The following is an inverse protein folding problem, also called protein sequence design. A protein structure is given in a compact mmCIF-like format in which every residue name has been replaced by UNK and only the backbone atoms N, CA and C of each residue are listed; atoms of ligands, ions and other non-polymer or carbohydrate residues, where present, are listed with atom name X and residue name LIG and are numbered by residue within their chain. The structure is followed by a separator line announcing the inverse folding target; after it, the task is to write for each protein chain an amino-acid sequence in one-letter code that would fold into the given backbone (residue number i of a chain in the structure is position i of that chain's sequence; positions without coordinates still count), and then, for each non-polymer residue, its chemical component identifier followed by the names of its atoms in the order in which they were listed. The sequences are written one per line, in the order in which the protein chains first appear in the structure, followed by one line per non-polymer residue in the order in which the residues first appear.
data_IF_346991046931
#
_entry.id   IF_346991046931
#
_cell.length_a   1.000
_cell.length_b   1.000
_cell.length_c   1.000
_cell.angle_alpha   90.00
_cell.angle_beta   90.00
_cell.angle_gamma   90.00
#
_symmetry.space_group_name_H-M   'P 1'
#
loop_
_entity.id
_entity.type
_entity.pdbx_description
1 polymer ?
#
# COMPACT_ATOMS: atom_id res chain seq x y z
N UNK A 1 -27.90 19.05 -21.72
CA UNK A 1 -26.78 19.18 -20.76
C UNK A 1 -26.85 17.69 -20.05
N UNK A 2 -28.25 17.53 -20.35
CA UNK A 2 -28.61 15.79 -18.79
C UNK A 2 -27.81 14.34 -19.84
N UNK A 3 -27.75 14.18 -21.03
CA UNK A 3 -27.15 13.68 -21.39
C UNK A 3 -26.28 13.05 -21.39
N UNK A 4 -25.21 14.65 -21.27
CA UNK A 4 -23.55 13.95 -20.84
C UNK A 4 -23.64 14.06 -19.42
N UNK A 5 -24.43 14.59 -18.53
CA UNK A 5 -24.33 13.71 -17.60
C UNK A 5 -24.86 12.55 -17.06
N UNK A 6 -25.62 11.76 -17.47
CA UNK A 6 -25.78 10.63 -17.89
C UNK A 6 -25.13 9.84 -18.03
N UNK A 7 -24.04 10.28 -19.22
CA UNK A 7 -23.16 8.88 -19.82
C UNK A 7 -22.06 9.33 -19.04
N UNK A 8 -21.24 10.53 -18.43
CA UNK A 8 -20.14 10.39 -17.49
C UNK A 8 -20.61 9.47 -16.17
N UNK A 9 -21.82 9.67 -15.45
CA UNK A 9 -22.38 8.93 -14.25
C UNK A 9 -22.25 7.63 -14.61
N UNK A 10 -22.27 7.02 -15.71
CA UNK A 10 -22.29 5.81 -15.97
C UNK A 10 -20.88 5.12 -16.35
N UNK A 11 -20.29 6.11 -16.55
CA UNK A 11 -18.97 5.63 -16.96
C UNK A 11 -18.06 6.01 -15.31
N UNK A 12 -17.99 6.27 -14.59
CA UNK A 12 -17.84 6.89 -13.24
C UNK A 12 -18.11 5.21 -12.64
N UNK A 13 -19.27 4.63 -12.68
CA UNK A 13 -19.70 3.16 -12.41
C UNK A 13 -19.10 2.20 -12.67
N UNK A 14 -18.02 2.00 -14.19
CA UNK A 14 -17.49 1.33 -14.34
C UNK A 14 -15.82 1.24 -14.19
N UNK A 15 -15.35 1.95 -13.27
CA UNK A 15 -14.50 2.06 -12.77
C UNK A 15 -13.80 1.13 -11.54
N UNK A 16 -13.76 -0.03 -12.72
CA UNK A 16 -13.29 -1.38 -11.12
C UNK A 16 -11.75 -1.14 -10.73
N UNK A 17 -11.77 -1.69 -9.60
CA UNK A 17 -10.25 -1.77 -9.42
C UNK A 17 -10.04 -3.11 -9.65
N UNK A 18 -9.13 -2.92 -10.87
CA UNK A 18 -8.09 -4.04 -11.39
C UNK A 18 -7.32 -4.43 -10.09
N UNK A 19 -7.29 -5.64 -10.12
CA UNK A 19 -6.25 -6.25 -9.04
C UNK A 19 -5.14 -6.37 -9.87
N UNK A 20 -3.81 -6.87 -8.66
CA UNK A 20 -2.56 -7.01 -9.41
C UNK A 20 -2.57 -8.55 -10.19
N UNK A 21 -3.58 -9.68 -9.94
CA UNK A 21 -3.30 -10.55 -10.92
C UNK A 21 -4.17 -10.24 -12.03
N UNK A 22 -5.09 -9.67 -12.19
CA UNK A 22 -5.52 -9.12 -13.99
C UNK A 22 -4.46 -8.43 -14.50
N UNK A 23 -3.91 -7.33 -13.82
CA UNK A 23 -2.64 -6.39 -14.37
C UNK A 23 -1.27 -7.44 -14.91
N UNK A 24 -1.13 -8.45 -14.04
CA UNK A 24 0.01 -9.55 -14.66
C UNK A 24 0.04 -10.63 -15.97
N UNK A 25 -1.73 -10.60 -15.41
CA UNK A 25 -1.98 -11.63 -16.46
C UNK A 25 -2.02 -10.80 -18.15
N UNK A 26 -2.11 -9.32 -18.30
CA UNK A 26 -2.61 -8.39 -18.63
C UNK A 26 -1.31 -8.60 -19.85
N UNK A 27 -0.11 -8.62 -18.33
CA UNK A 27 1.40 -8.30 -18.35
C UNK A 27 2.13 -9.59 -19.75
N UNK A 28 1.30 -10.58 -19.29
CA UNK A 28 1.39 -12.03 -20.49
C UNK A 28 2.45 -12.76 -19.24
N UNK A 29 2.37 -12.40 -17.71
CA UNK A 29 2.64 -13.59 -16.63
C UNK A 29 1.91 -14.78 -16.83
N UNK A 30 2.21 -16.17 -16.87
CA UNK A 30 1.78 -16.99 -16.28
C UNK A 30 0.23 -17.16 -15.00
N UNK A 31 -0.99 -17.71 -15.34
CA UNK A 31 -1.94 -17.50 -14.37
C UNK A 31 -1.04 -17.94 -13.14
N UNK A 32 -0.54 -19.39 -13.08
CA UNK A 32 -0.43 -19.80 -12.15
C UNK A 32 0.46 -18.69 -11.73
N UNK A 33 1.32 -18.15 -12.15
CA UNK A 33 2.52 -17.15 -11.43
C UNK A 33 1.55 -16.04 -10.85
N UNK A 34 0.62 -15.66 -11.33
CA UNK A 34 -0.47 -14.59 -10.77
C UNK A 34 -1.02 -14.82 -9.93
N UNK A 35 -1.39 -16.12 -9.64
CA UNK A 35 -2.35 -16.87 -8.40
C UNK A 35 -1.53 -16.64 -7.26
N UNK A 36 -0.01 -17.59 -7.55
CA UNK A 36 0.82 -17.30 -6.48
C UNK A 36 0.97 -16.09 -5.68
N UNK A 37 0.95 -14.93 -6.95
CA UNK A 37 1.40 -13.94 -6.26
C UNK A 37 0.53 -12.92 -5.12
N UNK A 38 -0.76 -13.26 -5.83
CA UNK A 38 -2.46 -12.56 -5.15
C UNK A 38 -2.35 -13.31 -3.87
N UNK A 39 -1.85 -14.71 -3.75
CA UNK A 39 -2.14 -15.62 -2.48
C UNK A 39 -0.22 -15.12 -1.53
N UNK A 40 0.59 -14.83 -1.86
CA UNK A 40 1.51 -13.87 -1.79
C UNK A 40 1.70 -13.17 -1.30
N UNK A 41 0.99 -12.24 -1.59
CA UNK A 41 1.26 -10.72 -1.28
C UNK A 41 0.52 -10.95 0.17
N UNK A 42 -0.66 -11.36 0.14
CA UNK A 42 -1.67 -11.13 1.00
C UNK A 42 -1.09 -11.70 2.41
N UNK A 43 -0.31 -12.80 2.38
CA UNK A 43 0.53 -13.61 3.13
C UNK A 43 1.94 -12.30 3.65
N UNK A 44 2.13 -11.38 2.81
CA UNK A 44 3.00 -10.40 2.94
C UNK A 44 2.74 -9.11 3.84
N UNK A 45 1.54 -8.79 3.51
CA UNK A 45 1.07 -7.96 4.28
C UNK A 45 0.65 -8.34 5.89
N UNK A 46 0.29 -9.74 5.45
CA UNK A 46 0.07 -10.25 7.19
C UNK A 46 1.20 -10.38 7.84
N UNK A 47 2.04 -10.69 7.27
CA UNK A 47 3.28 -11.05 8.02
C UNK A 47 4.29 -9.38 8.09
N UNK A 48 3.91 -8.24 7.53
CA UNK A 48 4.51 -7.29 7.97
C UNK A 48 3.14 -6.44 8.98
N UNK A 49 2.01 -7.26 9.69
CA UNK A 49 1.12 -6.36 10.58
C UNK A 49 -0.12 -6.48 10.16
N UNK A 50 -0.60 -6.58 8.85
CA UNK A 50 -2.15 -6.07 8.39
C UNK A 50 -3.28 -6.74 9.34
N UNK A 51 -4.24 -6.35 10.12
CA UNK A 51 -5.29 -7.03 10.13
C UNK A 51 -6.02 -7.36 9.52
N UNK A 52 -5.79 -7.29 7.88
CA UNK A 52 -6.51 -7.31 7.21
C UNK A 52 -6.37 -8.72 5.97
N UNK A 53 -6.86 -9.34 5.62
CA UNK A 53 -6.31 -10.29 5.39
C UNK A 53 -5.96 -11.78 5.75
N UNK A 54 -5.57 -13.07 5.36
CA UNK A 54 -5.33 -14.13 5.86
C UNK A 54 -3.98 -14.63 5.20
N UNK A 55 -2.90 -15.20 5.94
CA UNK A 55 -1.68 -16.23 5.11
C UNK A 55 -2.45 -16.87 4.26
N UNK A 56 -2.29 -16.87 2.83
CA UNK A 56 -2.37 -17.93 2.03
C UNK A 56 -1.27 -18.54 1.64
N UNK A 57 -0.71 -19.93 1.90
CA UNK A 57 -0.15 -20.81 0.82
C UNK A 57 -0.66 -21.79 0.15
N UNK A 58 -0.88 -22.24 -0.24
CA UNK A 58 -0.97 -23.32 -0.98
C UNK A 58 -0.13 -24.68 -1.16
N UNK A 59 0.76 -24.97 -0.04
CA UNK A 59 1.95 -25.85 0.13
C UNK A 59 1.93 -26.81 -0.95
N UNK A 60 0.84 -27.82 -1.16
CA UNK A 60 0.63 -28.62 -2.21
C UNK A 60 1.51 -28.29 -3.30
N UNK A 61 0.75 -26.91 -3.40
CA UNK A 61 0.79 -26.40 -5.23
C UNK A 61 2.13 -25.35 -4.84
N UNK A 62 2.51 -24.90 -4.09
CA UNK A 62 3.76 -24.43 -3.66
C UNK A 62 4.94 -25.73 -4.21
N UNK A 63 4.33 -26.97 -3.73
CA UNK A 63 6.11 -27.11 -3.91
C UNK A 63 6.03 -28.05 -4.91
N UNK A 64 4.96 -28.23 -6.49
CA UNK A 64 4.80 -28.95 -7.70
C UNK A 64 4.76 -28.19 -8.28
N UNK A 65 4.48 -26.85 -8.51
CA UNK A 65 4.14 -25.62 -9.35
C UNK A 65 5.28 -24.57 -9.12
N UNK A 66 6.28 -25.09 -10.14
CA UNK A 66 7.68 -23.92 -10.01
C UNK A 66 6.59 -21.82 -9.97
N UNK A 67 5.67 -21.52 -11.12
CA UNK A 67 5.20 -20.92 -11.30
C UNK A 67 4.47 -19.76 -10.30
N UNK A 68 3.85 -20.88 -9.88
CA UNK A 68 2.85 -20.48 -8.70
C UNK A 68 4.00 -20.20 -7.11
N UNK A 69 4.79 -20.99 -7.15
CA UNK A 69 5.98 -21.22 -6.16
C UNK A 69 6.84 -19.82 -6.06
N UNK A 70 7.54 -19.36 -7.67
CA UNK A 70 7.97 -18.02 -8.01
C UNK A 70 6.90 -16.83 -7.33
N UNK A 71 5.86 -16.98 -8.45
CA UNK A 71 4.42 -15.67 -7.91
C UNK A 71 4.60 -15.87 -6.24
N UNK A 72 4.34 -16.91 -5.65
CA UNK A 72 3.80 -16.50 -4.05
C UNK A 72 5.11 -15.83 -3.38
N UNK A 73 6.24 -16.16 -3.60
CA UNK A 73 7.65 -16.19 -2.92
C UNK A 73 8.11 -14.48 -3.24
N UNK A 74 7.69 -13.95 -4.52
CA UNK A 74 7.64 -12.73 -5.31
C UNK A 74 6.88 -11.54 -4.78
N UNK A 75 5.29 -11.99 -4.53
CA UNK A 75 4.00 -11.18 -3.91
C UNK A 75 4.51 -11.05 -2.63
N UNK A 76 4.77 -11.96 -1.74
CA UNK A 76 5.25 -12.07 -0.56
C UNK A 76 5.97 -11.42 0.41
N UNK A 77 7.42 -11.14 -0.09
CA UNK A 77 8.43 -10.18 -0.04
C UNK A 77 8.25 -8.31 -0.74
N UNK A 78 7.24 -8.56 -1.59
CA UNK A 78 7.24 -7.14 -2.49
C UNK A 78 5.84 -6.44 -1.50
N UNK A 79 5.09 -7.24 -1.05
CA UNK A 79 3.92 -6.65 -0.20
C UNK A 79 4.40 -6.66 1.17
N UNK A 80 5.23 -7.48 1.75
CA UNK A 80 5.48 -7.44 3.09
C UNK A 80 6.42 -5.93 2.90
N UNK A 81 7.33 -5.85 1.92
CA UNK A 81 8.62 -4.91 2.37
C UNK A 81 7.16 -3.32 1.51
N UNK A 82 6.57 -3.19 1.63
CA UNK A 82 5.65 -2.35 1.05
C UNK A 82 4.53 -1.63 2.06
N UNK A 83 4.33 -2.36 2.55
CA UNK A 83 3.50 -2.13 4.09
C UNK A 83 4.39 -1.73 5.24
N UNK A 84 5.89 -2.61 5.29
CA UNK A 84 6.85 -2.18 6.27
C UNK A 84 7.48 -0.65 5.87
N UNK A 85 7.78 -0.57 4.46
CA UNK A 85 7.87 0.83 3.95
C UNK A 85 6.95 2.17 4.45
N UNK A 86 5.99 1.86 4.23
CA UNK A 86 4.54 2.47 4.18
C UNK A 86 4.20 2.84 6.13
N UNK A 87 4.58 2.07 6.70
CA UNK A 87 4.33 2.45 8.56
C UNK A 87 5.86 3.27 8.90
N UNK A 88 6.90 2.71 7.82
CA UNK A 88 8.37 3.40 8.23
C UNK A 88 8.08 5.15 7.85
N UNK A 89 7.34 5.32 6.70
CA UNK A 89 7.40 6.65 6.41
C UNK A 89 6.13 7.47 6.80
N UNK A 90 5.02 6.59 7.42
CA UNK A 90 4.13 7.45 7.98
C UNK A 90 4.52 8.00 9.51
N UNK A 91 5.14 7.16 10.51
CA UNK A 91 5.74 7.07 11.55
C UNK A 91 6.54 8.61 11.31
N UNK A 92 7.93 8.52 10.76
CA UNK A 92 8.52 9.42 10.19
C UNK A 92 7.72 10.86 9.83
N UNK A 93 7.07 11.07 9.44
CA UNK A 93 6.19 12.11 8.68
C UNK A 93 5.30 12.79 10.36
N UNK A 94 4.74 11.88 10.79
CA UNK A 94 4.22 11.86 12.21
C UNK A 94 4.95 12.17 13.37
N UNK A 95 6.62 12.08 13.17
CA UNK A 95 7.40 12.75 13.92
C UNK A 95 8.14 14.31 13.57
N UNK A 96 7.91 13.92 12.65
CA UNK A 96 8.63 15.38 11.66
C UNK A 96 7.90 16.78 12.02
N UNK A 97 6.62 16.48 11.69
CA UNK A 97 5.49 17.23 12.15
C UNK A 97 5.01 17.51 13.46
N UNK A 98 5.42 16.91 14.53
CA UNK A 98 5.16 17.46 15.72
C UNK A 98 7.04 18.49 15.95
N UNK A 99 8.25 17.51 15.42
CA UNK A 99 9.47 18.72 15.81
C UNK A 99 9.18 19.85 15.11
N UNK A 100 8.57 19.99 14.19
CA UNK A 100 8.37 21.35 13.65
C UNK A 100 7.65 22.33 14.01
N UNK A 101 5.85 22.07 14.39
CA UNK A 101 4.91 22.67 15.45
C UNK A 101 6.02 23.32 16.93
N UNK A 102 6.66 22.27 17.35
CA UNK A 102 7.52 22.57 18.58
C UNK A 102 8.29 23.54 18.45
N UNK A 103 9.06 23.94 17.03
CA UNK A 103 10.03 24.41 16.70
C UNK A 103 9.45 25.72 16.41
N UNK A 104 8.56 26.10 15.75
CA UNK A 104 7.47 27.07 15.44
C UNK A 104 7.38 28.11 16.58
N UNK A 105 6.75 27.07 18.23
CA UNK A 105 6.03 27.52 19.17
C UNK A 105 7.15 27.97 19.58
N UNK A 106 8.87 27.48 19.57
CA UNK A 106 9.70 28.11 20.57
C UNK A 106 9.96 29.31 19.74
N UNK A 107 10.06 29.43 18.61
CA UNK A 107 10.33 30.99 17.70
C UNK A 107 9.47 31.95 18.26
N UNK A 108 8.04 31.43 18.06
CA UNK A 108 7.00 32.77 18.76
C UNK A 108 7.03 32.84 20.13
N UNK A 109 7.70 32.18 20.92
CA UNK A 109 8.14 32.44 22.37
C UNK A 109 8.51 33.42 22.60
N UNK A 110 9.80 32.98 21.75
CA UNK A 110 11.09 33.97 21.96
C UNK A 110 10.72 35.53 21.63
N UNK A 111 10.06 35.57 20.44
CA UNK A 111 9.52 36.88 19.78
C UNK A 111 9.10 37.40 20.92
N UNK A 112 8.11 37.24 21.43
CA UNK A 112 7.05 37.42 22.04
C UNK A 112 7.64 37.72 24.15
N UNK A 113 9.18 37.26 24.26
CA UNK A 113 9.86 37.47 25.25
C UNK A 113 10.58 38.94 24.86
N UNK A 114 11.20 38.77 23.79
CA UNK A 114 11.76 40.31 23.39
C UNK A 114 11.20 41.28 22.93
N UNK A 115 9.86 41.13 22.43
CA UNK A 115 8.68 42.34 22.84
C UNK A 115 8.67 42.45 23.82
N UNK A 116 8.83 42.06 24.93
CA UNK A 116 8.51 42.23 26.84
C UNK A 116 9.36 42.87 27.41
N UNK A 117 10.59 43.20 26.82
CA UNK A 117 11.98 42.93 27.16
C UNK A 117 12.01 44.21 26.66
N UNK A 118 11.81 44.94 26.08
CA UNK A 118 11.54 46.64 25.71
C UNK A 118 10.85 47.36 26.26
#
# INVERSE_FOLDING_TARGET
MWRCAGLLGVLLLLGGCQTTHEDLIAKGYPPAFADGFDDGCVSGRQAAGSISGEFRKNVPRYLKDKQYAEGWTDGFRQCQAMLENKDREEYRNEHWDERERAWQQQKDQDAGRAYRSQ
#
